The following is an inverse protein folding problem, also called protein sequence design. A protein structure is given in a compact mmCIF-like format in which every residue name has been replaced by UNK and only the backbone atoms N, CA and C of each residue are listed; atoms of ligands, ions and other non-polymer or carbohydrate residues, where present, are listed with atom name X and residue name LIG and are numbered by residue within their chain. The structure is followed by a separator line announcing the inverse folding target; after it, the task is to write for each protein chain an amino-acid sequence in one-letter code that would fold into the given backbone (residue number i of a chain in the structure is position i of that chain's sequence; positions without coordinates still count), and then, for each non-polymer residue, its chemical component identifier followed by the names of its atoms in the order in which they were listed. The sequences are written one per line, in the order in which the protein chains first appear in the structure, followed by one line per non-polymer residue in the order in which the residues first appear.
data_IF_816644967369
#
_entry.id   IF_816644967369
#
_cell.length_a   1.000
_cell.length_b   1.000
_cell.length_c   1.000
_cell.angle_alpha   90.00
_cell.angle_beta   90.00
_cell.angle_gamma   90.00
#
_symmetry.space_group_name_H-M   'P 1'
#
loop_
_entity.id
_entity.type
_entity.pdbx_description
1 polymer ?
#
# COMPACT_ATOMS: atom_id res chain seq x y z
N UNK A 1 27.66 -7.62 -3.16
CA UNK A 1 27.65 -9.07 -2.91
C UNK A 1 28.82 -9.74 -1.75
N UNK A 2 28.30 -10.25 -0.91
CA UNK A 2 29.07 -11.26 0.33
C UNK A 2 30.42 -11.65 0.02
N UNK A 3 31.26 -11.73 0.80
CA UNK A 3 32.55 -12.49 0.74
C UNK A 3 32.32 -13.94 1.15
N UNK A 4 33.18 -14.77 0.14
CA UNK A 4 32.79 -16.37 0.43
C UNK A 4 34.19 -16.26 1.35
N UNK A 5 33.72 -17.18 2.48
CA UNK A 5 34.62 -17.71 3.54
C UNK A 5 34.29 -19.29 3.54
N UNK A 6 35.26 -19.95 4.46
CA UNK A 6 34.81 -21.47 5.01
C UNK A 6 34.04 -21.20 6.68
N UNK A 7 33.41 -22.14 6.39
CA UNK A 7 32.12 -22.05 7.65
C UNK A 7 32.31 -23.60 8.21
N UNK A 8 32.73 -24.23 9.35
CA UNK A 8 31.98 -25.52 9.77
C UNK A 8 30.61 -25.72 10.26
N UNK A 9 29.70 -26.15 9.37
CA UNK A 9 28.53 -26.53 9.46
C UNK A 9 28.59 -27.33 9.89
N UNK A 10 27.12 -27.90 10.85
CA UNK A 10 26.49 -29.03 11.93
C UNK A 10 25.62 -29.72 10.86
N UNK A 11 26.13 -30.89 10.38
CA UNK A 11 25.42 -32.17 9.48
C UNK A 11 24.22 -32.89 10.42
N UNK A 12 23.73 -33.17 9.60
CA UNK A 12 22.21 -34.47 10.09
C UNK A 12 22.67 -34.92 11.60
N UNK A 13 23.77 -35.89 11.59
CA UNK A 13 24.49 -36.40 12.57
C UNK A 13 25.27 -35.66 13.91
N UNK A 14 25.12 -34.63 14.05
CA UNK A 14 26.12 -34.26 14.78
C UNK A 14 27.62 -34.15 14.32
N UNK A 15 28.13 -34.37 12.86
CA UNK A 15 28.71 -34.09 12.43
C UNK A 15 29.12 -32.84 11.66
N UNK A 16 30.44 -32.39 12.87
CA UNK A 16 30.57 -31.59 11.44
C UNK A 16 31.53 -31.10 10.32
N UNK A 17 31.05 -30.06 9.08
CA UNK A 17 32.12 -30.39 7.70
C UNK A 17 31.96 -28.77 7.56
N UNK A 18 33.16 -28.79 6.70
CA UNK A 18 33.79 -27.47 6.51
C UNK A 18 33.16 -27.16 5.20
N UNK A 19 32.39 -26.21 4.95
CA UNK A 19 31.38 -25.45 3.61
C UNK A 19 32.00 -24.15 3.26
N UNK A 20 32.05 -23.79 2.21
CA UNK A 20 31.63 -22.78 1.69
C UNK A 20 31.01 -21.96 1.83
N UNK A 21 30.53 -20.58 2.37
CA UNK A 21 29.52 -19.91 2.89
C UNK A 21 29.57 -18.93 1.93
N UNK A 22 28.87 -18.17 0.82
CA UNK A 22 28.36 -16.51 0.66
C UNK A 22 27.34 -16.34 1.12
N UNK A 23 27.40 -15.16 1.58
CA UNK A 23 26.66 -14.17 2.45
C UNK A 23 26.32 -13.45 1.16
N UNK A 24 25.05 -12.68 0.15
CA UNK A 24 24.22 -11.87 -0.25
C UNK A 24 23.33 -10.79 0.26
N UNK A 25 23.71 -9.84 0.53
CA UNK A 25 22.95 -8.76 0.86
C UNK A 25 22.83 -7.32 0.52
N UNK A 26 22.08 -6.69 1.13
CA UNK A 26 22.21 -5.20 0.30
C UNK A 26 21.10 -4.55 1.44
N UNK A 27 20.54 -3.20 0.91
CA UNK A 27 20.08 -2.24 1.50
C UNK A 27 18.99 -1.56 0.56
N UNK A 28 17.76 -1.67 0.88
CA UNK A 28 16.88 -0.91 -0.25
C UNK A 28 16.44 0.20 0.57
N UNK A 29 16.20 0.92 -0.02
CA UNK A 29 15.52 2.36 0.27
C UNK A 29 14.61 3.09 -0.73
N UNK A 30 13.64 3.49 -0.18
CA UNK A 30 12.81 4.66 -1.02
C UNK A 30 13.31 6.07 -0.95
N UNK A 31 13.77 6.82 -1.92
CA UNK A 31 13.59 7.91 -1.58
C UNK A 31 12.81 9.03 -2.61
N UNK A 32 12.01 10.05 -2.03
CA UNK A 32 11.14 10.95 -2.46
C UNK A 32 11.60 12.07 -3.07
N UNK A 33 11.57 12.56 -4.73
CA UNK A 33 12.03 13.49 -4.81
C UNK A 33 11.37 15.05 -4.95
N UNK A 34 10.32 14.93 -4.43
CA UNK A 34 9.40 15.82 -4.74
C UNK A 34 8.14 15.89 -2.88
N UNK A 35 8.01 17.07 -2.68
CA UNK A 35 6.84 16.94 -1.73
C UNK A 35 5.24 16.57 -2.41
N UNK A 36 5.27 16.72 -3.76
CA UNK A 36 4.30 16.42 -4.62
C UNK A 36 4.21 15.50 -4.67
N UNK A 37 5.23 13.97 -4.82
CA UNK A 37 5.44 13.22 -5.51
C UNK A 37 4.31 11.92 -4.67
N UNK A 38 3.91 12.17 -3.34
CA UNK A 38 3.25 11.06 -2.36
C UNK A 38 1.65 11.98 -1.92
N UNK A 39 0.83 11.64 -1.84
CA UNK A 39 -0.47 12.63 -1.13
C UNK A 39 -1.13 11.48 -0.29
N UNK A 40 -1.36 11.19 1.44
CA UNK A 40 -2.10 10.09 1.93
C UNK A 40 -2.91 11.27 2.52
N UNK A 41 -4.05 10.37 2.26
CA UNK A 41 -5.69 10.44 2.84
C UNK A 41 -5.56 9.91 4.45
N UNK A 42 -5.82 10.57 5.57
CA UNK A 42 -5.29 10.10 6.96
C UNK A 42 -6.62 9.96 7.38
N UNK A 43 -7.00 9.53 8.68
CA UNK A 43 -8.18 9.86 9.80
C UNK A 43 -9.38 9.14 9.51
N UNK A 44 -9.00 7.99 8.31
CA UNK A 44 -9.82 7.04 7.83
C UNK A 44 -10.37 6.25 8.62
N UNK A 45 -11.72 5.69 9.42
CA UNK A 45 -12.46 5.03 10.51
C UNK A 45 -13.97 4.62 9.46
N UNK A 46 -14.23 2.96 10.52
CA UNK A 46 -15.36 2.76 10.44
C UNK A 46 -16.59 3.46 11.17
N UNK A 47 -15.93 4.56 11.73
CA UNK A 47 -17.65 5.66 11.77
C UNK A 47 -18.21 5.88 10.33
N UNK A 48 -19.20 6.00 10.64
CA UNK A 48 -20.28 6.27 9.65
C UNK A 48 -19.86 8.41 9.29
N UNK A 49 -19.67 8.09 8.09
CA UNK A 49 -19.64 9.35 7.76
C UNK A 49 -17.74 9.80 7.40
N UNK A 50 -16.51 8.90 8.15
CA UNK A 50 -15.44 8.86 8.05
C UNK A 50 -14.65 7.35 7.12
N UNK A 51 -15.34 7.23 6.37
CA UNK A 51 -15.08 6.57 5.00
C UNK A 51 -14.50 7.03 4.34
N UNK A 52 -13.48 6.52 3.25
CA UNK A 52 -13.52 6.48 1.79
C UNK A 52 -14.45 7.03 1.37
N UNK A 53 -14.03 8.07 0.60
CA UNK A 53 -15.13 8.50 -0.42
C UNK A 53 -14.47 9.00 -2.05
N UNK A 54 -15.47 9.10 -3.35
CA UNK A 54 -14.73 9.50 -4.51
C UNK A 54 -14.39 11.12 -4.21
N UNK A 55 -15.47 11.76 -3.42
CA UNK A 55 -14.49 13.20 -2.66
C UNK A 55 -13.40 13.13 -2.36
N UNK A 56 -13.36 12.15 -1.62
CA UNK A 56 -11.97 12.81 -0.66
C UNK A 56 -10.99 12.18 -1.78
N UNK A 57 -10.81 11.46 -2.98
CA UNK A 57 -10.09 10.63 -3.54
C UNK A 57 -9.63 12.19 -4.73
N UNK A 58 -10.89 12.50 -5.11
CA UNK A 58 -11.08 14.29 -6.18
C UNK A 58 -10.09 15.26 -5.06
N UNK A 59 -10.18 15.58 -4.12
CA UNK A 59 -9.70 16.55 -3.41
C UNK A 59 -8.03 15.83 -3.12
N UNK A 60 -7.43 14.69 -3.43
CA UNK A 60 -6.48 14.30 -2.95
C UNK A 60 -5.42 14.62 -4.61
N UNK A 61 -6.38 13.93 -5.31
CA UNK A 61 -5.79 14.42 -6.85
C UNK A 61 -5.50 15.79 -7.51
N UNK A 62 -6.14 16.29 -6.77
CA UNK A 62 -6.39 18.02 -7.07
C UNK A 62 -4.89 18.35 -6.40
N UNK A 63 -3.95 17.73 -5.54
CA UNK A 63 -3.23 18.05 -5.08
C UNK A 63 -1.91 17.91 -5.98
N UNK A 64 -1.80 16.93 -7.14
CA UNK A 64 -0.94 16.63 -7.70
C UNK A 64 -0.27 17.76 -8.44
N UNK A 65 0.74 18.40 -8.84
CA UNK A 65 0.52 19.02 -10.13
C UNK A 65 0.34 18.58 -11.72
N UNK A 66 -0.14 19.19 -12.42
CA UNK A 66 -0.78 18.84 -13.64
C UNK A 66 0.54 17.77 -14.48
N UNK A 67 1.70 18.64 -14.17
CA UNK A 67 3.18 17.76 -14.66
C UNK A 67 2.97 16.40 -14.96
N UNK A 68 3.01 15.88 -13.19
CA UNK A 68 3.10 14.94 -12.04
C UNK A 68 1.69 14.16 -11.50
N UNK A 69 1.23 13.13 -12.34
CA UNK A 69 -0.08 12.62 -12.19
C UNK A 69 0.23 11.32 -11.36
N UNK A 70 -0.36 10.60 -10.26
CA UNK A 70 -0.14 9.85 -10.09
C UNK A 70 -0.38 8.47 -10.36
N UNK A 71 0.50 7.54 -10.37
CA UNK A 71 0.28 5.97 -11.12
C UNK A 71 -0.61 4.86 -10.35
N UNK A 72 -0.62 5.15 -8.99
CA UNK A 72 -1.15 4.00 -8.92
C UNK A 72 -1.77 4.85 -7.15
N UNK A 73 -2.99 3.93 -7.04
CA UNK A 73 -3.63 4.28 -5.02
C UNK A 73 -3.36 3.00 -4.54
N UNK A 74 -2.82 3.03 -3.73
CA UNK A 74 -2.86 1.96 -2.44
C UNK A 74 -3.86 2.50 -1.60
N UNK A 75 -4.50 1.38 -1.24
CA UNK A 75 -5.78 1.48 0.24
C UNK A 75 -5.73 0.29 0.62
N UNK A 76 -5.94 0.48 1.82
CA UNK A 76 -6.61 -0.92 2.83
C UNK A 76 -7.63 -2.06 1.90
N UNK A 77 -8.13 -3.10 2.68
CA UNK A 77 -9.64 -3.57 2.04
C UNK A 77 -10.71 -3.18 2.65
N UNK A 78 -10.46 -2.52 4.17
CA UNK A 78 -11.84 -1.80 4.72
C UNK A 78 -11.92 -0.24 3.75
N UNK A 79 -11.17 0.17 3.55
CA UNK A 79 -10.89 1.30 2.73
C UNK A 79 -11.93 1.42 1.12
N UNK A 80 -11.11 -0.20 0.47
CA UNK A 80 -12.52 -0.21 -0.78
C UNK A 80 -13.36 -0.46 -0.55
N UNK A 81 -13.91 -1.20 0.89
CA UNK A 81 -15.11 -1.42 1.14
C UNK A 81 -15.86 -0.30 1.29
N UNK A 82 -15.27 0.91 2.02
CA UNK A 82 -16.34 2.09 2.22
C UNK A 82 -16.46 2.77 1.26
N UNK A 83 -14.98 2.90 0.14
CA UNK A 83 -15.35 3.27 -1.46
C UNK A 83 -16.56 2.95 -1.95
N UNK A 84 -16.82 1.45 -2.27
CA UNK A 84 -17.66 0.88 -2.54
C UNK A 84 -18.93 0.93 -2.14
N UNK A 85 -19.76 0.79 -1.02
CA UNK A 85 -20.77 1.05 -0.34
C UNK A 85 -20.94 2.54 -0.53
N UNK A 86 -19.85 3.75 -0.19
CA UNK A 86 -20.35 5.07 -1.09
C UNK A 86 -20.68 5.21 -2.52
N UNK A 87 -20.15 4.50 -3.41
CA UNK A 87 -20.57 4.11 -4.90
C UNK A 87 -22.18 3.70 -4.64
N UNK A 88 -21.71 2.84 -3.98
CA UNK A 88 -23.69 1.73 -4.11
C UNK A 88 -24.73 2.90 -3.55
N UNK A 89 -24.49 3.63 -2.91
CA UNK A 89 -25.55 4.96 -2.21
C UNK A 89 -26.15 5.71 -3.08
N UNK A 90 -25.08 5.78 -3.99
CA UNK A 90 -25.48 6.98 -5.23
C UNK A 90 -26.26 6.48 -6.76
N UNK A 91 -26.38 5.21 -6.57
CA UNK A 91 -26.61 3.63 -7.81
C UNK A 91 -28.22 4.04 -7.52
N UNK A 92 -28.47 4.32 -8.82
CA UNK A 92 -29.96 4.81 -9.06
C UNK A 92 -31.17 3.58 -9.07
N UNK A 93 -30.43 1.81 -9.05
CA UNK A 93 -30.96 1.43 -9.32
C UNK A 93 -31.18 0.35 -7.82
N UNK A 94 -30.27 0.85 -6.67
CA UNK A 94 -29.94 0.18 -5.55
C UNK A 94 -29.10 -0.97 -5.38
N UNK A 95 -28.90 -0.95 -7.02
CA UNK A 95 -27.94 -2.37 -6.88
C UNK A 95 -26.32 -2.67 -6.40
N UNK A 96 -25.55 -3.13 -5.71
CA UNK A 96 -24.57 -2.95 -5.08
C UNK A 96 -23.44 -2.51 -6.44
N UNK A 97 -22.81 -1.97 -6.27
CA UNK A 97 -21.85 -0.93 -6.96
C UNK A 97 -20.79 -2.13 -7.28
N UNK A 98 -20.06 -2.07 -8.15
CA UNK A 98 -19.16 -3.11 -8.69
C UNK A 98 -18.01 -3.01 -7.78
N UNK A 99 -16.74 -3.95 -7.49
CA UNK A 99 -15.98 -3.58 -7.21
C UNK A 99 -14.58 -2.40 -7.70
N UNK A 100 -14.40 -1.48 -6.65
CA UNK A 100 -13.46 -0.52 -7.43
C UNK A 100 -12.14 -1.07 -7.57
N UNK A 101 -11.51 -0.86 -9.03
CA UNK A 101 -10.91 -1.23 -9.38
C UNK A 101 -9.78 -0.42 -10.19
N UNK A 102 -10.30 0.82 -10.12
CA UNK A 102 -10.05 2.10 -10.63
C UNK A 102 -10.34 3.19 -10.22
N UNK A 103 -9.92 4.87 -10.07
CA UNK A 103 -10.38 5.86 -9.88
C UNK A 103 -9.88 6.73 -11.21
N UNK A 104 -10.41 7.38 -12.18
CA UNK A 104 -10.44 8.34 -12.94
C UNK A 104 -8.97 8.12 -13.94
N UNK A 105 -9.23 6.20 -14.21
CA UNK A 105 -7.72 5.64 -15.10
C UNK A 105 -6.74 5.49 -14.07
N UNK A 106 -6.57 6.10 -13.32
CA UNK A 106 -5.51 5.40 -12.02
C UNK A 106 -5.71 4.24 -11.33
N UNK A 107 -5.15 3.05 -11.14
CA UNK A 107 -5.76 1.49 -10.59
C UNK A 107 -5.45 1.95 -9.42
N UNK A 108 -6.15 1.21 -8.44
CA UNK A 108 -6.51 0.88 -6.84
C UNK A 108 -5.86 -0.25 -6.65
N UNK A 109 -5.13 -0.64 -6.01
CA UNK A 109 -4.01 -1.41 -5.07
C UNK A 109 -4.79 -1.73 -3.95
N UNK A 110 -4.76 -2.61 -3.56
CA UNK A 110 -5.39 -3.11 -1.83
C UNK A 110 -3.62 -3.92 -1.25
N UNK A 111 -3.44 -3.46 -0.26
CA UNK A 111 -2.85 -3.77 0.34
C UNK A 111 -2.79 -3.83 1.88
N UNK A 112 -2.22 -5.36 2.93
CA UNK A 112 -2.71 -5.66 3.63
C UNK A 112 -1.41 -4.84 4.77
N UNK A 113 -0.11 -4.18 4.06
CA UNK A 113 0.80 -3.14 4.76
C UNK A 113 0.29 -2.11 5.09
N UNK A 114 -1.37 -1.20 4.75
CA UNK A 114 -1.48 -0.40 5.43
C UNK A 114 -2.71 -0.45 6.15
N UNK A 115 -2.45 -0.54 7.56
CA UNK A 115 -2.89 -1.02 8.35
C UNK A 115 -4.23 0.04 9.21
N UNK A 116 -5.36 -0.82 9.44
CA UNK A 116 -6.59 -0.07 9.83
C UNK A 116 -7.15 0.58 11.37
N UNK A 117 -5.38 0.62 11.88
CA UNK A 117 -5.39 1.18 13.50
C UNK A 117 -4.46 1.53 13.64
N UNK A 118 -4.15 2.32 12.78
CA UNK A 118 -3.56 3.54 12.71
C UNK A 118 -3.95 4.61 13.87
N UNK A 119 -2.65 5.20 14.26
CA UNK A 119 -3.40 6.76 15.24
C UNK A 119 -3.51 7.63 14.43
N UNK A 120 -5.03 8.14 14.99
CA UNK A 120 -5.61 9.35 14.50
C UNK A 120 -4.36 10.63 14.34
N UNK A 121 -4.25 11.25 13.28
CA UNK A 121 -3.59 12.33 13.13
C UNK A 121 -4.50 13.46 13.73
N UNK A 122 -3.60 14.23 14.72
CA UNK A 122 -4.20 15.46 15.33
C UNK A 122 -4.23 16.88 14.15
#
# INVERSE_FOLDING_TARGET
IGQTFESLVLGANSKSMVAMVRDAGGHLGVQVGSKYAIVRIANLTADSGKGLTDALLEDAMALFPSSMQPTMICMSRRSRKQLRKSRTTYSPTGSPAPNPVDFDGVPLIVTDSIIDTETLLA
#
